data_IF_047247670974
#
_entry.id   IF_047247670974
#
_cell.length_a   1.000
_cell.length_b   1.000
_cell.length_c   1.000
_cell.angle_alpha   90.00
_cell.angle_beta   90.00
_cell.angle_gamma   90.00
#
_symmetry.space_group_name_H-M   'P 1'
#
loop_
_entity.id
_entity.type
_entity.pdbx_description
1 polymer ?
#
# COMPACT_ATOMS: atom_id res chain seq x y z
N UNK A 1 21.87 18.24 13.76
CA UNK A 1 21.29 17.64 13.03
C UNK A 1 20.63 16.38 13.46
N UNK A 2 18.87 16.05 13.13
CA UNK A 2 17.93 14.88 13.50
C UNK A 2 18.65 14.14 12.48
N UNK A 3 18.52 13.12 13.15
CA UNK A 3 19.29 11.54 12.70
C UNK A 3 17.78 11.49 11.48
N UNK A 4 17.96 10.86 10.18
CA UNK A 4 17.35 10.13 9.26
C UNK A 4 16.87 8.60 9.71
N UNK A 5 15.84 8.92 10.77
CA UNK A 5 15.80 7.77 11.82
C UNK A 5 14.36 7.80 12.01
N UNK A 6 14.04 6.72 12.89
CA UNK A 6 12.54 6.19 13.36
C UNK A 6 12.72 7.25 14.35
N UNK A 7 13.50 8.22 14.82
CA UNK A 7 13.04 9.85 15.48
C UNK A 7 12.40 11.11 14.82
N UNK A 8 12.52 10.68 13.60
CA UNK A 8 11.79 11.65 12.67
C UNK A 8 10.48 11.27 11.83
N UNK A 9 8.97 11.64 12.23
CA UNK A 9 7.90 11.56 11.99
C UNK A 9 7.79 10.93 10.28
N UNK A 10 8.60 12.27 9.54
CA UNK A 10 8.25 12.30 8.14
C UNK A 10 8.99 11.21 7.55
N UNK A 11 10.45 10.77 8.19
CA UNK A 11 11.07 9.47 7.51
C UNK A 11 10.37 8.37 8.04
N UNK A 12 10.02 8.15 9.01
CA UNK A 12 9.10 6.93 9.49
C UNK A 12 8.20 6.77 8.61
N UNK A 13 7.56 7.38 8.14
CA UNK A 13 6.39 6.72 7.20
C UNK A 13 7.18 7.06 5.68
N UNK A 14 7.58 7.58 5.49
CA UNK A 14 8.24 7.56 4.27
C UNK A 14 8.94 6.48 4.02
N UNK A 15 9.50 5.86 5.22
CA UNK A 15 10.01 4.38 5.34
C UNK A 15 9.41 3.59 4.88
N UNK A 16 8.22 3.81 5.42
CA UNK A 16 6.98 2.67 5.24
C UNK A 16 6.30 2.63 4.06
N UNK A 17 6.12 3.40 3.26
CA UNK A 17 5.33 3.88 1.89
C UNK A 17 6.08 4.18 0.75
N UNK A 18 7.22 3.65 0.82
CA UNK A 18 8.72 4.61 0.80
C UNK A 18 8.57 4.35 -1.05
N UNK A 19 7.88 3.93 -1.90
CA UNK A 19 8.05 4.03 -3.24
C UNK A 19 6.55 3.66 -3.60
N UNK A 20 6.43 4.33 -4.77
CA UNK A 20 5.21 4.56 -5.84
C UNK A 20 3.90 3.22 -5.35
N UNK A 21 4.74 2.36 -5.66
CA UNK A 21 4.03 0.97 -5.98
C UNK A 21 3.48 0.95 -4.88
N UNK A 22 3.82 0.99 -3.79
CA UNK A 22 3.47 1.26 -2.33
C UNK A 22 2.09 1.76 -2.21
N UNK A 23 2.21 3.17 -2.57
CA UNK A 23 1.20 3.82 -2.24
C UNK A 23 -0.18 3.73 -3.23
N UNK A 24 0.28 3.34 -4.55
CA UNK A 24 -0.87 2.89 -5.90
C UNK A 24 -1.50 1.87 -4.87
N UNK A 25 -0.78 0.88 -4.09
CA UNK A 25 -1.51 -0.23 -3.73
C UNK A 25 -2.23 0.09 -2.56
N UNK A 26 -1.75 0.76 -1.78
CA UNK A 26 -2.54 1.79 -0.82
C UNK A 26 -3.76 2.11 -1.21
N UNK A 27 -3.94 3.41 -1.93
CA UNK A 27 -4.39 3.98 -2.86
C UNK A 27 -6.30 3.06 -3.19
N UNK A 28 -5.59 1.62 -3.58
CA UNK A 28 -6.52 1.05 -4.32
C UNK A 28 -7.42 -0.13 -2.95
N UNK A 29 -6.15 -0.24 -1.97
CA UNK A 29 -6.83 -1.14 -0.69
C UNK A 29 -8.13 -0.28 -0.13
N UNK A 30 -7.39 0.99 -0.16
CA UNK A 30 -8.74 2.10 0.51
C UNK A 30 -10.21 2.53 0.24
N UNK A 31 -10.29 1.37 -1.16
CA UNK A 31 -11.59 1.29 -1.62
C UNK A 31 -12.42 0.23 -1.24
N UNK A 32 -11.72 -0.71 -0.24
CA UNK A 32 -11.86 -1.94 0.07
C UNK A 32 -10.93 -3.13 -0.15
N UNK A 33 -11.29 -4.55 0.43
CA UNK A 33 -10.44 -5.23 0.39
C UNK A 33 -10.29 -6.32 -1.49
N UNK A 34 -8.71 -6.21 -1.63
CA UNK A 34 -8.64 -6.56 -2.91
C UNK A 34 -8.27 -8.04 -2.99
N UNK A 35 -8.35 -8.86 -4.41
CA UNK A 35 -7.95 -9.80 -4.63
C UNK A 35 -6.21 -9.60 -5.25
N UNK A 36 -5.54 -10.66 -4.92
CA UNK A 36 -4.30 -10.23 -5.68
C UNK A 36 -4.57 -10.47 -7.22
N UNK A 37 -4.84 -10.71 -7.89
CA UNK A 37 -5.81 -10.69 -9.53
C UNK A 37 -6.25 -9.42 -9.67
N UNK A 38 -6.87 -8.73 -8.58
CA UNK A 38 -7.60 -7.36 -8.54
C UNK A 38 -6.54 -6.32 -8.92
N UNK A 39 -5.61 -6.40 -7.49
CA UNK A 39 -4.10 -5.55 -7.45
C UNK A 39 -3.34 -5.73 -8.94
N UNK A 40 -3.35 -6.38 -9.52
CA UNK A 40 -2.37 -6.70 -10.72
C UNK A 40 -2.92 -6.27 -11.92
N UNK A 41 -4.12 -6.02 -11.63
CA UNK A 41 -4.98 -5.19 -12.96
C UNK A 41 -5.39 -4.11 -12.57
N UNK A 42 -5.34 -3.48 -11.00
CA UNK A 42 -5.63 -1.86 -11.11
C UNK A 42 -4.15 -1.35 -10.86
N UNK A 43 -3.07 -1.87 -10.33
CA UNK A 43 -1.81 -1.35 -10.07
C UNK A 43 -1.50 -1.58 -11.45
N UNK A 44 -1.21 -0.72 -12.63
CA UNK A 44 -1.12 -0.06 -13.80
C UNK A 44 0.42 -0.57 -13.68
N UNK A 45 0.98 -1.30 -14.80
CA UNK A 45 2.58 -1.70 -15.10
C UNK A 45 3.02 -2.44 -13.85
N UNK A 46 2.72 -2.56 -13.14
CA UNK A 46 3.58 -3.44 -11.97
C UNK A 46 3.85 -4.67 -12.23
N UNK A 47 4.83 -5.53 -12.43
CA UNK A 47 5.19 -6.70 -11.94
C UNK A 47 5.06 -7.57 -11.49
N UNK A 48 4.47 -8.95 -11.35
CA UNK A 48 4.19 -9.79 -10.43
C UNK A 48 5.42 -9.82 -9.22
N UNK A 49 6.50 -9.72 -9.67
CA UNK A 49 7.46 -9.85 -8.97
C UNK A 49 7.61 -8.94 -7.59
N UNK A 50 7.39 -7.54 -8.30
CA UNK A 50 7.17 -5.85 -7.75
C UNK A 50 6.07 -6.03 -6.60
N UNK A 51 5.01 -6.41 -7.35
CA UNK A 51 3.29 -6.72 -6.49
C UNK A 51 3.91 -7.55 -5.72
N UNK A 52 4.31 -8.50 -5.74
CA UNK A 52 4.24 -9.60 -4.46
C UNK A 52 5.09 -9.18 -3.69
N UNK A 53 6.37 -8.34 -3.75
CA UNK A 53 7.85 -8.08 -2.87
C UNK A 53 7.15 -6.74 -2.21
N UNK A 54 6.54 -6.08 -2.79
CA UNK A 54 5.40 -4.98 -2.13
C UNK A 54 4.38 -4.83 -0.93
N UNK A 55 3.51 -6.43 -1.34
CA UNK A 55 2.80 -6.62 -0.69
C UNK A 55 3.38 -7.55 0.78
N UNK A 56 4.62 -8.03 0.35
CA UNK A 56 4.75 -8.63 1.64
C UNK A 56 5.76 -7.31 2.64
N UNK A 57 6.07 -6.90 1.93
CA UNK A 57 6.91 -5.41 2.67
C UNK A 57 5.64 -4.90 3.85
N UNK A 58 4.50 -4.24 2.78
CA UNK A 58 3.38 -3.66 3.50
C UNK A 58 2.95 -4.51 4.78
N UNK A 59 2.78 -6.06 4.35
CA UNK A 59 1.83 -7.06 5.66
C UNK A 59 2.95 -6.86 6.75
N UNK A 60 4.54 -7.09 6.07
CA UNK A 60 5.75 -6.88 7.74
C UNK A 60 5.32 -5.93 8.38
N UNK A 61 5.22 -5.07 7.67
CA UNK A 61 4.95 -3.33 8.29
C UNK A 61 3.87 -3.10 9.17
N UNK A 62 2.68 -4.18 9.01
CA UNK A 62 1.57 -4.25 9.83
C UNK A 62 0.41 -3.36 9.12
N UNK A 63 0.66 -2.42 7.47
CA UNK A 63 -0.18 -2.07 7.21
C UNK A 63 -1.38 -2.79 6.54
N UNK A 64 -1.01 -4.00 6.28
CA UNK A 64 -2.09 -4.55 5.43
C UNK A 64 -1.76 -6.19 6.00
N UNK A 65 -3.15 -7.01 5.81
CA UNK A 65 -3.67 -8.37 5.67
C UNK A 65 -3.84 -9.43 5.11
N UNK A 66 -2.66 -10.55 4.75
CA UNK A 66 -3.16 -11.30 3.94
C UNK A 66 -4.32 -12.49 4.21
N UNK A 67 -5.11 -12.63 3.89
CA UNK A 67 -6.24 -14.16 4.04
C UNK A 67 -5.94 -14.76 3.19
N UNK A 68 -5.67 -16.34 2.90
CA UNK A 68 -5.81 -17.34 2.22
C UNK A 68 -7.12 -18.04 2.71
N UNK A 69 -7.69 -18.17 1.66
CA UNK A 69 -8.73 -18.97 1.72
C UNK A 69 -8.63 -20.60 1.23
N UNK A 70 -8.50 -21.30 2.19
CA UNK A 70 -8.29 -22.99 1.41
C UNK A 70 -9.67 -23.94 0.47
N UNK A 71 -9.64 -22.80 -0.61
CA UNK A 71 -10.73 -23.11 -1.83
C UNK A 71 -9.44 -23.67 -2.99
N UNK A 72 -10.90 -24.32 -4.01
CA UNK A 72 -9.73 -24.22 -5.27
C UNK A 72 -10.71 -23.77 -6.86
N UNK A 73 -10.12 -22.81 -7.24
CA UNK A 73 -8.44 -22.90 -7.12
C UNK A 73 -8.10 -21.64 -5.79
N UNK A 74 -7.36 -21.96 -5.55
CA UNK A 74 -7.07 -20.80 -4.25
C UNK A 74 -7.28 -19.35 -4.06
N UNK A 75 -7.93 -18.28 -3.06
CA UNK A 75 -8.44 -17.34 -2.88
C UNK A 75 -7.29 -16.56 -1.88
N UNK A 76 -6.23 -15.52 -2.33
CA UNK A 76 -5.61 -14.65 -1.35
C UNK A 76 -6.28 -13.10 -1.38
N UNK A 77 -6.58 -12.63 -0.17
CA UNK A 77 -7.32 -11.39 -0.44
C UNK A 77 -6.08 -10.63 0.45
N UNK A 78 -6.52 -9.30 0.07
CA UNK A 78 -5.56 -8.37 1.05
C UNK A 78 -6.35 -7.16 1.70
N UNK A 79 -6.12 -6.75 2.72
CA UNK A 79 -7.29 -5.99 3.88
C UNK A 79 -5.94 -4.62 4.35
N UNK A 80 -6.52 -3.63 4.59
CA UNK A 80 -6.00 -2.92 5.28
C UNK A 80 -5.76 -2.78 7.15
N UNK A 81 -5.08 -3.03 7.53
CA UNK A 81 -5.53 -2.97 9.15
C UNK A 81 -5.80 -1.66 9.44
N UNK A 82 -6.11 -1.46 11.20
CA UNK A 82 -6.14 0.03 11.27
C UNK A 82 -4.78 0.97 10.84
N UNK A 83 -3.53 0.68 11.33
CA UNK A 83 -2.55 1.15 10.74
C UNK A 83 -2.58 1.59 9.69
N UNK A 84 -2.87 0.96 8.33
CA UNK A 84 -3.19 1.11 6.78
C UNK A 84 -4.28 2.36 6.76
N UNK A 85 -5.76 1.73 7.42
CA UNK A 85 -6.66 2.77 7.32
C UNK A 85 -6.66 4.38 7.94
N UNK A 86 -5.29 4.42 8.68
CA UNK A 86 -4.75 5.83 9.19
C UNK A 86 -4.31 6.48 8.23
N UNK A 87 -3.38 5.96 7.00
CA UNK A 87 -2.73 6.30 5.81
C UNK A 87 -4.19 7.01 4.83
N UNK A 88 -5.23 6.85 5.16
CA UNK A 88 -6.32 7.36 4.10
C UNK A 88 -5.87 8.86 4.29
N UNK A 89 -5.64 9.95 5.23
CA UNK A 89 -5.47 11.16 4.73
C UNK A 89 -4.04 11.58 4.14
N UNK A 90 -3.08 10.84 4.38
CA UNK A 90 -1.64 11.23 3.71
C UNK A 90 -2.07 10.60 2.16
N UNK A 91 -2.44 9.79 1.46
CA UNK A 91 -2.66 9.24 0.15
C UNK A 91 -4.22 10.34 -0.22
N UNK A 92 -4.82 11.25 0.52
CA UNK A 92 -5.54 11.77 -0.23
C UNK A 92 -5.33 13.43 0.04
N UNK A 93 -3.86 13.65 0.94
CA UNK A 93 -3.37 14.96 0.67
C UNK A 93 -2.51 14.38 -0.44
N UNK A 94 -1.87 13.50 -0.69
CA UNK A 94 -1.07 13.29 -2.10
C UNK A 94 -1.96 13.51 -3.33
N UNK A 95 -2.83 13.05 -3.30
CA UNK A 95 -3.94 13.10 -4.40
C UNK A 95 -4.70 14.25 -4.46
N UNK A 96 -4.47 15.36 -3.60
CA UNK A 96 -5.01 16.93 -3.93
C UNK A 96 -3.86 17.52 -4.51
N UNK A 97 -3.06 17.38 -3.70
CA UNK A 97 -1.94 17.83 -4.42
C UNK A 97 -1.28 17.13 -5.83
N UNK A 98 -1.45 16.16 -6.34
CA UNK A 98 -1.49 15.80 -8.06
C UNK A 98 -2.68 16.88 -8.90
N UNK A 99 -4.08 17.03 -7.89
CA UNK A 99 -5.04 17.63 -8.95
C UNK A 99 -4.74 18.67 -9.31
N UNK A 100 -4.36 19.47 -8.02
CA UNK A 100 -3.62 20.91 -8.28
C UNK A 100 -2.73 21.16 -8.91
N UNK A 101 -1.69 20.47 -9.12
CA UNK A 101 -0.41 20.95 -9.87
C UNK A 101 -0.15 19.69 -11.62
N UNK A 102 -0.94 18.61 -11.63
CA UNK A 102 -1.27 17.72 -12.91
C UNK A 102 -1.98 18.55 -13.76
N UNK A 103 -1.70 18.33 -14.79
CA UNK A 103 -2.49 18.81 -16.29
C UNK A 103 -3.77 17.93 -16.00
#
# INVERSE_FOLDING_TARGET
MPKLSTECPVFYTANLIGNKWKIIILRDLLTGTKRYSELSKSVTGISAKLLTENLRDLEKSGIITRKVYPVVPPKVEYSLTNKGEDLKDVINAMKEYGLKYKD
#
